data_IF_993052486880
#
_entry.id   IF_993052486880
#
_cell.length_a   1.000
_cell.length_b   1.000
_cell.length_c   1.000
_cell.angle_alpha   90.00
_cell.angle_beta   90.00
_cell.angle_gamma   90.00
#
_symmetry.space_group_name_H-M   'P 1'
#
loop_
_entity.id
_entity.type
_entity.pdbx_description
1 polymer ?
#
# COMPACT_ATOMS: atom_id res chain seq x y z
N UNK A 1 1.96 4.09 -12.91
CA UNK A 1 1.06 3.11 -11.72
C UNK A 1 1.61 3.38 -10.69
N UNK A 2 0.49 3.08 -9.32
CA UNK A 2 0.59 3.77 -8.52
C UNK A 2 1.52 2.33 -7.29
N UNK A 3 2.22 2.91 -6.72
CA UNK A 3 2.92 1.87 -5.53
C UNK A 3 2.71 1.91 -4.02
N UNK A 4 2.70 0.30 -3.48
CA UNK A 4 2.17 0.33 -2.37
C UNK A 4 3.56 -0.37 -1.33
N UNK A 5 3.64 0.79 0.10
CA UNK A 5 4.67 -0.05 0.81
C UNK A 5 4.00 -0.33 1.83
N UNK A 6 4.91 -2.04 2.15
CA UNK A 6 4.71 -2.74 3.79
C UNK A 6 5.86 -2.90 4.32
N UNK A 7 5.92 -3.07 5.55
CA UNK A 7 7.02 -3.30 6.31
C UNK A 7 7.33 -4.46 5.81
N UNK A 8 8.65 -5.17 6.20
CA UNK A 8 9.64 -6.43 5.67
C UNK A 8 8.81 -7.54 5.84
N UNK A 9 8.23 -7.66 6.88
CA UNK A 9 7.50 -9.16 7.43
C UNK A 9 6.25 -8.95 6.42
N UNK A 10 5.54 -7.95 6.54
CA UNK A 10 4.14 -7.87 5.65
C UNK A 10 4.41 -8.06 4.01
N UNK A 11 5.92 -7.41 3.72
CA UNK A 11 6.19 -7.71 2.50
C UNK A 11 5.98 -9.40 2.10
N UNK A 12 7.12 -9.63 2.72
CA UNK A 12 7.36 -11.14 2.61
C UNK A 12 5.72 -11.37 2.65
N UNK A 13 5.19 -11.69 3.38
CA UNK A 13 3.76 -12.48 3.51
C UNK A 13 2.50 -11.72 2.63
N UNK A 14 3.20 -10.78 1.79
CA UNK A 14 2.23 -10.40 0.34
C UNK A 14 2.71 -11.05 0.04
N UNK A 15 3.90 -11.19 -0.78
CA UNK A 15 4.82 -11.99 -1.82
C UNK A 15 4.66 -13.19 -1.43
N UNK A 16 4.08 -14.20 -0.78
CA UNK A 16 4.02 -15.49 -0.32
C UNK A 16 2.51 -15.69 -0.61
N UNK A 17 1.73 -14.72 -0.78
CA UNK A 17 0.42 -14.76 -0.67
C UNK A 17 -0.99 -15.29 0.58
N UNK A 18 0.66 -15.64 1.76
CA UNK A 18 -0.56 -15.28 3.14
C UNK A 18 -1.13 -14.77 3.29
N UNK A 19 -0.60 -12.96 3.44
CA UNK A 19 -1.54 -12.16 3.77
C UNK A 19 -2.34 -11.33 2.21
N UNK A 20 -3.38 -11.32 2.39
CA UNK A 20 -4.51 -10.80 1.04
C UNK A 20 -5.12 -9.47 1.48
N UNK A 21 -4.96 -9.16 2.54
CA UNK A 21 -5.79 -7.75 3.38
C UNK A 21 -4.91 -6.99 3.78
N UNK A 22 -4.71 -5.87 3.32
CA UNK A 22 -4.37 -4.72 3.71
C UNK A 22 -5.53 -3.43 4.19
N UNK A 23 -5.19 -2.45 5.75
CA UNK A 23 -6.04 -1.13 5.78
C UNK A 23 -5.47 -0.31 5.89
N UNK A 24 -5.59 0.90 5.53
CA UNK A 24 -5.36 2.57 5.54
C UNK A 24 -6.75 3.03 6.34
N UNK A 25 -5.88 4.09 7.42
CA UNK A 25 -6.70 5.13 7.77
C UNK A 25 -7.40 6.01 6.92
N UNK A 26 -8.63 7.03 6.96
CA UNK A 26 -9.48 7.94 6.04
C UNK A 26 -8.71 8.72 6.73
N UNK A 27 -8.16 9.73 6.73
CA UNK A 27 -7.98 11.12 7.83
C UNK A 27 -8.73 12.17 7.85
N UNK A 28 -9.21 12.24 6.32
CA UNK A 28 -10.39 13.34 6.39
C UNK A 28 -11.74 13.20 6.99
N UNK A 29 -12.17 12.23 7.68
CA UNK A 29 -13.27 12.07 8.05
C UNK A 29 -13.39 11.79 9.71
N UNK A 30 -14.29 12.76 10.17
CA UNK A 30 -14.58 12.99 11.97
C UNK A 30 -15.08 11.41 12.05
N UNK A 31 -14.58 10.91 13.38
CA UNK A 31 -15.52 9.52 13.45
C UNK A 31 -17.34 9.50 13.74
N UNK A 32 -17.45 10.46 13.90
CA UNK A 32 -18.86 10.88 14.25
C UNK A 32 -19.62 11.27 13.29
N UNK A 33 -19.10 11.02 11.97
CA UNK A 33 -19.56 10.63 10.74
C UNK A 33 -20.80 9.80 10.29
N UNK A 34 -21.36 9.65 9.45
CA UNK A 34 -22.36 8.17 9.49
C UNK A 34 -21.60 7.83 8.23
N UNK A 35 -21.15 6.58 8.32
CA UNK A 35 -21.42 5.84 6.71
C UNK A 35 -22.57 5.78 5.82
N UNK A 36 -22.75 6.34 5.12
CA UNK A 36 -24.08 5.88 3.78
C UNK A 36 -23.97 5.08 2.59
N UNK A 37 -23.01 4.88 2.84
CA UNK A 37 -22.28 3.36 1.63
C UNK A 37 -21.50 3.94 0.76
N UNK A 38 -21.16 3.08 -0.67
CA UNK A 38 -21.02 3.38 -1.65
C UNK A 38 -22.00 3.92 -2.53
N UNK A 39 -21.11 5.47 -2.84
CA UNK A 39 -21.62 6.42 -3.92
C UNK A 39 -21.70 5.81 -4.96
N UNK A 40 -22.34 6.32 -6.46
CA UNK A 40 -22.12 6.38 -7.85
C UNK A 40 -20.13 6.31 -7.91
N UNK A 41 -19.89 5.83 -8.73
CA UNK A 41 -18.48 4.98 -8.90
C UNK A 41 -17.48 5.16 -8.26
N UNK A 42 -18.11 3.98 -7.16
CA UNK A 42 -16.77 3.64 -6.29
C UNK A 42 -16.49 4.18 -5.19
N UNK A 43 -16.80 5.54 -5.08
CA UNK A 43 -16.54 6.43 -3.78
C UNK A 43 -17.20 6.10 -2.75
N UNK A 44 -16.92 6.44 -1.53
CA UNK A 44 -17.60 6.29 -0.19
C UNK A 44 -18.02 7.53 0.44
N UNK A 45 -19.44 7.54 0.64
CA UNK A 45 -20.22 8.94 1.08
C UNK A 45 -20.16 8.66 2.60
N UNK A 46 -20.02 10.09 3.30
CA UNK A 46 -20.32 10.57 4.33
C UNK A 46 -21.47 11.52 4.94
N UNK A 47 -21.97 11.20 5.75
CA UNK A 47 -22.80 12.53 6.31
C UNK A 47 -22.63 12.61 7.51
N UNK A 48 -22.47 14.38 7.95
CA UNK A 48 -22.58 14.40 9.29
C UNK A 48 -23.63 14.63 9.90
N UNK A 49 -24.08 14.22 11.20
CA UNK A 49 -25.49 13.91 11.69
C UNK A 49 -26.13 15.31 12.04
N UNK A 50 -27.25 15.55 12.19
CA UNK A 50 -28.03 16.66 12.51
C UNK A 50 -27.89 17.99 11.46
N UNK A 51 -27.18 17.75 10.48
CA UNK A 51 -26.94 19.08 9.36
C UNK A 51 -26.89 18.34 7.70
N UNK A 52 -26.68 17.57 7.66
CA UNK A 52 -27.21 16.60 6.68
C UNK A 52 -25.81 16.59 5.66
N UNK A 53 -24.49 17.31 5.91
CA UNK A 53 -23.71 17.77 5.05
C UNK A 53 -22.71 16.51 4.59
N UNK A 54 -22.77 16.28 3.26
CA UNK A 54 -22.22 15.66 2.87
C UNK A 54 -20.52 14.96 2.14
N UNK A 55 -19.51 14.22 2.92
CA UNK A 55 -18.37 14.13 2.29
C UNK A 55 -18.12 12.82 1.52
N UNK A 56 -17.60 13.13 0.32
CA UNK A 56 -17.46 11.67 -0.53
C UNK A 56 -15.64 11.60 -0.47
N UNK A 57 -15.22 10.57 -0.13
CA UNK A 57 -14.27 9.97 -0.04
C UNK A 57 -13.38 9.21 -1.34
N UNK A 58 -12.30 9.12 -2.37
CA UNK A 58 -12.05 8.01 -2.89
C UNK A 58 -11.23 7.11 -2.24
N UNK A 59 -11.12 6.26 -2.61
CA UNK A 59 -10.20 4.93 -2.40
C UNK A 59 -8.69 5.40 -3.29
N UNK A 60 -7.98 5.45 -2.55
CA UNK A 60 -6.24 5.01 -3.02
C UNK A 60 -6.20 4.08 -3.91
N UNK A 61 -6.72 2.80 -4.10
CA UNK A 61 -6.62 2.04 -4.65
C UNK A 61 -8.02 1.60 -5.56
N UNK A 62 -8.35 0.92 -6.55
CA UNK A 62 -9.51 0.86 -7.24
C UNK A 62 -9.57 -0.70 -6.83
N UNK A 63 -10.53 -1.47 -7.10
CA UNK A 63 -10.95 -2.67 -7.70
C UNK A 63 -10.40 -2.80 -9.05
N UNK A 64 -9.67 -3.74 -9.08
CA UNK A 64 -8.83 -4.09 -10.61
C UNK A 64 -8.14 -3.59 -11.28
N UNK A 65 -7.41 -2.48 -9.99
CA UNK A 65 -6.43 -1.61 -10.45
C UNK A 65 -4.99 -2.58 -9.97
N UNK A 66 -3.86 -2.82 -10.42
CA UNK A 66 -2.59 -3.31 -10.47
C UNK A 66 -1.73 -2.39 -9.90
N UNK A 67 -0.55 -2.45 -8.67
CA UNK A 67 -0.16 -1.71 -8.01
C UNK A 67 1.03 -2.62 -7.76
N UNK A 68 2.01 -1.99 -7.61
CA UNK A 68 3.83 -2.27 -7.71
C UNK A 68 3.91 -2.69 -6.20
N UNK A 69 4.46 -3.54 -5.96
CA UNK A 69 4.74 -3.29 -4.39
C UNK A 69 6.49 -2.88 -3.57
N UNK A 70 6.68 -1.68 -3.07
CA UNK A 70 7.67 -0.88 -2.76
C UNK A 70 8.78 -1.78 -2.14
N UNK A 71 10.08 -1.80 -2.09
CA UNK A 71 11.08 -1.99 -1.07
C UNK A 71 12.56 -1.24 -1.04
N UNK A 72 13.27 -1.21 -0.21
CA UNK A 72 14.63 -0.41 -0.04
C UNK A 72 15.44 -0.93 -0.98
N UNK A 73 16.38 -0.37 -1.92
CA UNK A 73 16.59 -0.87 -3.24
C UNK A 73 17.90 -0.49 -3.05
N UNK A 74 18.92 -0.42 -3.58
CA UNK A 74 20.05 0.15 -4.25
C UNK A 74 20.65 -0.60 -5.27
N UNK A 75 21.00 0.89 -6.19
CA UNK A 75 21.34 1.01 -7.46
C UNK A 75 23.11 1.06 -7.33
N UNK A 76 23.43 -0.22 -7.73
CA UNK A 76 25.11 -0.22 -7.80
C UNK A 76 25.62 0.78 -8.61
N UNK A 77 26.84 1.58 -8.79
CA UNK A 77 27.38 2.49 -9.51
C UNK A 77 27.61 1.98 -11.11
N UNK A 78 27.26 2.19 -12.51
CA UNK A 78 27.06 1.82 -13.53
C UNK A 78 27.90 0.99 -13.88
N UNK A 79 28.61 0.02 -13.16
CA UNK A 79 29.18 -0.79 -13.96
C UNK A 79 28.82 -1.85 -14.58
N UNK A 80 29.16 -2.61 -15.53
CA UNK A 80 28.24 -3.21 -16.57
C UNK A 80 28.27 -5.18 -15.70
N UNK A 81 26.97 -5.47 -15.75
CA UNK A 81 26.84 -6.88 -14.82
C UNK A 81 26.25 -6.78 -13.54
N UNK A 82 26.28 -5.51 -12.91
CA UNK A 82 25.61 -5.00 -11.84
C UNK A 82 24.31 -4.93 -11.64
N UNK A 83 23.17 -5.70 -10.85
CA UNK A 83 21.93 -5.61 -11.14
C UNK A 83 21.41 -4.82 -9.73
N UNK A 84 20.18 -4.46 -9.66
CA UNK A 84 19.46 -3.73 -8.58
C UNK A 84 19.60 -4.81 -7.58
N UNK A 85 20.26 -4.37 -6.47
CA UNK A 85 20.00 -5.18 -4.84
C UNK A 85 18.99 -4.53 -4.41
N UNK A 86 17.83 -5.51 -3.61
CA UNK A 86 16.89 -5.78 -3.31
C UNK A 86 16.93 -6.21 -1.24
N UNK A 87 16.72 -5.03 -0.80
CA UNK A 87 17.02 -5.30 0.89
C UNK A 87 16.04 -6.80 1.52
N UNK A 88 15.40 -6.78 0.89
CA UNK A 88 14.38 -7.89 1.64
C UNK A 88 14.61 -9.38 1.18
N UNK A 89 15.13 -9.25 0.42
CA UNK A 89 15.76 -10.22 -0.09
C UNK A 89 17.08 -11.10 0.56
N UNK A 90 17.90 -9.81 1.06
CA UNK A 90 19.45 -10.03 1.95
C UNK A 90 19.08 -10.89 2.90
N UNK A 91 19.91 -12.07 3.28
CA UNK A 91 20.21 -12.46 4.10
C UNK A 91 20.77 -11.87 5.30
N UNK A 92 20.47 -12.12 6.86
CA UNK A 92 21.51 -10.89 7.80
C UNK A 92 22.78 -10.48 7.91
N UNK A 93 23.34 -11.59 7.54
CA UNK A 93 24.88 -11.65 6.92
C UNK A 93 25.49 -10.57 5.85
N UNK A 94 24.49 -10.33 4.58
CA UNK A 94 24.74 -9.63 3.60
C UNK A 94 24.20 -8.06 3.86
N UNK A 95 23.29 -8.21 4.68
CA UNK A 95 22.39 -7.02 4.92
C UNK A 95 24.00 -5.47 5.95
N UNK A 96 25.09 -6.49 6.44
CA UNK A 96 26.39 -5.84 7.06
C UNK A 96 26.90 -4.85 6.27
N UNK A 97 27.11 -5.00 4.96
CA UNK A 97 27.52 -4.67 3.90
C UNK A 97 27.26 -2.72 4.09
N UNK A 98 27.78 -1.96 3.53
CA UNK A 98 27.45 -0.67 3.62
C UNK A 98 27.02 -0.29 2.33
N UNK A 99 26.17 -0.91 1.94
CA UNK A 99 25.00 -0.56 1.12
C UNK A 99 24.28 1.19 1.18
N UNK A 100 24.49 2.08 0.63
CA UNK A 100 23.88 3.26 0.12
C UNK A 100 22.53 3.04 0.56
N UNK A 101 21.37 2.15 0.72
CA UNK A 101 19.94 2.04 0.53
C UNK A 101 19.20 3.19 0.14
N UNK A 102 18.87 3.40 -0.63
CA UNK A 102 17.49 4.00 -1.38
C UNK A 102 16.35 3.95 -0.27
N UNK A 103 15.66 4.75 -0.08
CA UNK A 103 14.51 4.67 0.95
C UNK A 103 13.02 3.95 -0.07
N UNK A 104 12.56 3.24 0.08
CA UNK A 104 11.20 2.54 -0.57
C UNK A 104 10.13 3.27 -0.92
N UNK A 105 10.00 4.64 -0.56
CA UNK A 105 8.93 5.51 -1.07
C UNK A 105 8.99 6.05 -2.29
N UNK A 106 10.57 5.95 -2.36
CA UNK A 106 11.16 6.84 -4.00
C UNK A 106 11.16 5.52 -4.53
N UNK A 107 11.00 4.80 -4.28
CA UNK A 107 11.27 3.43 -5.52
C UNK A 107 10.46 3.80 -6.68
N UNK A 108 11.03 3.83 -7.85
CA UNK A 108 10.06 4.29 -9.20
C UNK A 108 9.46 2.70 -9.40
N UNK A 109 8.45 2.65 -10.35
CA UNK A 109 7.75 1.26 -10.71
C UNK A 109 8.99 0.40 -11.84
N UNK A 110 9.90 1.05 -12.59
CA UNK A 110 10.96 0.51 -13.05
C UNK A 110 11.62 -0.64 -12.55
N UNK A 111 11.92 -0.37 -11.33
CA UNK A 111 12.55 -1.36 -10.32
C UNK A 111 11.84 -2.33 -9.98
N UNK A 112 10.64 -1.76 -9.78
CA UNK A 112 9.71 -3.22 -8.90
C UNK A 112 9.51 -4.20 -9.55
N UNK A 113 9.43 -5.75 -8.47
CA UNK A 113 9.58 -6.30 -9.03
C UNK A 113 8.59 -7.91 -8.90
N UNK A 114 7.82 -7.05 -8.45
CA UNK A 114 6.46 -7.63 -7.42
C UNK A 114 5.25 -6.63 -7.78
N UNK A 115 4.08 -7.28 -8.67
CA UNK A 115 2.66 -6.56 -9.05
C UNK A 115 1.54 -7.48 -7.80
N UNK A 116 0.91 -6.58 -7.65
CA UNK A 116 -0.49 -7.37 -6.70
C UNK A 116 -2.14 -6.39 -7.13
N UNK A 117 -2.77 -7.29 -7.62
CA UNK A 117 -4.29 -7.03 -8.17
C UNK A 117 -4.83 -6.37 -6.92
N UNK A 118 -6.03 -5.55 -7.33
CA UNK A 118 -6.48 -4.77 -5.50
C UNK A 118 -8.06 -5.82 -6.38
N UNK A 119 -8.73 -6.68 -5.55
CA UNK A 119 -9.69 -7.41 -5.89
C UNK A 119 -10.97 -6.69 -5.06
N UNK A 120 -10.52 -6.00 -3.99
CA UNK A 120 -12.14 -5.69 -3.86
C UNK A 120 -11.73 -4.13 -2.62
N UNK A 121 -12.40 -2.99 -2.71
CA UNK A 121 -12.27 -2.25 -1.41
C UNK A 121 -13.38 -1.98 -0.33
N UNK A 122 -13.11 -2.23 0.57
CA UNK A 122 -14.26 -1.63 1.62
C UNK A 122 -14.23 -0.71 2.58
N UNK A 123 -15.17 -0.36 3.44
CA UNK A 123 -14.90 1.07 4.46
C UNK A 123 -15.30 0.08 5.83
N UNK A 124 -14.70 0.25 7.10
CA UNK A 124 -15.26 -0.52 8.04
C UNK A 124 -14.92 0.23 9.26
N UNK A 125 -15.57 0.40 9.52
CA UNK A 125 -15.56 1.64 11.52
C UNK A 125 -14.44 0.55 11.82
N UNK A 126 -13.59 1.14 12.66
CA UNK A 126 -12.20 0.94 13.48
C UNK A 126 -12.26 -0.29 14.66
N UNK A 127 -13.80 -0.13 15.35
CA UNK A 127 -14.37 -1.60 16.34
C UNK A 127 -15.07 -2.75 15.58
N UNK A 128 -15.17 -2.47 14.04
CA UNK A 128 -16.03 -3.24 14.20
C UNK A 128 -15.57 -4.44 12.96
N UNK A 129 -14.18 -4.60 13.11
CA UNK A 129 -13.86 -5.65 12.47
C UNK A 129 -13.64 -6.52 12.61
N UNK A 130 -14.17 -7.41 11.74
CA UNK A 130 -14.07 -8.97 11.80
C UNK A 130 -12.58 -9.25 10.93
N UNK A 131 -12.07 -10.43 10.99
CA UNK A 131 -10.59 -10.75 10.48
C UNK A 131 -10.73 -11.62 9.32
#
# INVERSE_FOLDING_TARGET
MKGICFTEDMFKLVITGEKTQTRRIIKDVPGYWDLIGKGITQLTAFIKPGTGEMLNVYPRYFPGEIVYLKEPFFIPLPFPGFDIIYKYTLSRANLESSYKWKNKLFMPEKYARYFILIKRVRVEKLCDISG
#
